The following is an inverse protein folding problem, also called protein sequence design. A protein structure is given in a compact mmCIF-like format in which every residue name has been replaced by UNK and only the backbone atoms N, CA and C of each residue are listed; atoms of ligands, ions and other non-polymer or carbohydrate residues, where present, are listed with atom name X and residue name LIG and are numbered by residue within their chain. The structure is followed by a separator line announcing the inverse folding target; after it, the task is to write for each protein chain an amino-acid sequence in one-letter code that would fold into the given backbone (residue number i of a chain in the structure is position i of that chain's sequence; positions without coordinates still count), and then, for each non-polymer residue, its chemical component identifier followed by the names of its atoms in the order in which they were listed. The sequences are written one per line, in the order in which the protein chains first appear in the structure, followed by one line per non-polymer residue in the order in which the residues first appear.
data_IF_065281384920
#
_entry.id   IF_065281384920
#
_cell.length_a   1.000
_cell.length_b   1.000
_cell.length_c   1.000
_cell.angle_alpha   90.00
_cell.angle_beta   90.00
_cell.angle_gamma   90.00
#
_symmetry.space_group_name_H-M   'P 1'
#
loop_
_entity.id
_entity.type
_entity.pdbx_description
1 polymer ?
#
# COMPACT_ATOMS: atom_id res chain seq x y z
N UNK A 1 -22.49 -9.33 47.34
CA UNK A 1 -21.65 -8.22 46.12
C UNK A 1 -21.19 -9.15 44.89
N UNK A 2 -22.24 -9.09 44.05
CA UNK A 2 -21.69 -9.45 42.44
C UNK A 2 -22.25 -8.75 41.50
N UNK A 3 -22.30 -7.54 41.55
CA UNK A 3 -22.98 -6.44 40.69
C UNK A 3 -21.44 -5.47 39.65
N UNK A 4 -20.35 -5.63 40.32
CA UNK A 4 -19.19 -5.03 39.95
C UNK A 4 -18.53 -5.23 38.81
N UNK A 5 -18.75 -6.73 39.29
CA UNK A 5 -17.26 -7.76 37.50
C UNK A 5 -18.27 -7.90 36.47
N UNK A 6 -19.49 -7.86 36.21
CA UNK A 6 -20.37 -7.63 34.93
C UNK A 6 -19.98 -6.75 34.13
N UNK A 7 -20.08 -5.12 34.94
CA UNK A 7 -20.27 -3.91 34.29
C UNK A 7 -19.01 -3.83 33.39
N UNK A 8 -17.60 -4.44 34.26
CA UNK A 8 -15.97 -3.64 33.79
C UNK A 8 -15.99 -4.92 32.17
N UNK A 9 -16.69 -6.07 32.28
CA UNK A 9 -16.21 -7.02 30.90
C UNK A 9 -16.88 -6.34 29.68
N UNK A 10 -18.32 -5.76 30.36
CA UNK A 10 -18.85 -5.15 28.60
C UNK A 10 -18.22 -4.01 28.16
N UNK A 11 -17.19 -3.60 28.68
CA UNK A 11 -16.36 -2.34 27.96
C UNK A 11 -15.08 -3.27 27.03
N UNK A 12 -14.51 -3.91 27.83
CA UNK A 12 -13.74 -4.65 26.54
C UNK A 12 -14.15 -5.39 25.80
N UNK A 13 -15.00 -6.28 26.10
CA UNK A 13 -16.52 -6.74 24.92
C UNK A 13 -16.63 -6.06 23.61
N UNK A 14 -17.18 -4.68 24.17
CA UNK A 14 -18.19 -3.61 22.99
C UNK A 14 -16.54 -3.10 22.49
N UNK A 15 -15.36 -2.89 23.05
CA UNK A 15 -14.26 -2.27 22.42
C UNK A 15 -13.87 -3.53 21.75
N UNK A 16 -14.23 -4.81 21.04
CA UNK A 16 -13.33 -5.69 20.98
C UNK A 16 -14.66 -5.78 19.94
N UNK A 17 -15.91 -6.03 20.08
CA UNK A 17 -16.71 -6.15 18.73
C UNK A 17 -16.69 -4.53 17.89
N UNK A 18 -16.77 -3.73 18.57
CA UNK A 18 -16.50 -2.28 17.49
C UNK A 18 -14.82 -2.70 16.61
N UNK A 19 -14.14 -2.72 17.50
CA UNK A 19 -13.02 -3.31 16.67
C UNK A 19 -13.15 -3.90 15.52
N UNK A 20 -13.53 -5.13 16.02
CA UNK A 20 -13.61 -6.51 14.94
C UNK A 20 -14.47 -6.11 13.91
N UNK A 21 -15.87 -5.04 13.97
CA UNK A 21 -16.51 -4.42 13.19
C UNK A 21 -15.92 -3.41 11.91
N UNK A 22 -15.14 -2.56 12.76
CA UNK A 22 -14.40 -1.80 11.99
C UNK A 22 -13.14 -2.21 11.21
N UNK A 23 -12.65 -3.37 11.42
CA UNK A 23 -11.37 -4.01 10.69
C UNK A 23 -12.28 -4.90 9.40
N UNK A 24 -13.15 -5.45 9.88
CA UNK A 24 -14.71 -6.05 9.16
C UNK A 24 -14.54 -5.28 7.65
N UNK A 25 -15.11 -4.03 8.07
CA UNK A 25 -15.58 -2.58 7.55
C UNK A 25 -14.51 -2.09 6.42
N UNK A 26 -13.53 -1.95 7.11
CA UNK A 26 -12.33 -1.64 6.46
C UNK A 26 -11.62 -2.53 5.65
N UNK A 27 -11.75 -3.86 5.76
CA UNK A 27 -10.94 -4.91 5.28
C UNK A 27 -12.02 -5.27 4.05
N UNK A 28 -13.58 -5.02 3.82
CA UNK A 28 -14.13 -5.33 3.20
C UNK A 28 -13.98 -3.86 1.86
N UNK A 29 -14.34 -4.44 0.63
CA UNK A 29 -13.84 -4.02 -1.08
C UNK A 29 -12.55 -3.47 -1.29
N UNK A 30 -11.32 -3.64 -1.01
CA UNK A 30 -10.34 -2.94 -0.88
C UNK A 30 -9.65 -3.04 -1.81
N UNK A 31 -10.41 -4.46 -2.92
CA UNK A 31 -9.70 -4.43 -4.12
C UNK A 31 -10.52 -3.89 -5.50
N UNK A 32 -11.82 -3.03 -5.05
CA UNK A 32 -12.77 -3.18 -5.89
C UNK A 32 -12.19 -1.44 -6.49
N UNK A 33 -11.25 -0.52 -5.84
CA UNK A 33 -10.91 -0.05 -6.63
C UNK A 33 -10.20 0.14 -7.28
N UNK A 34 -10.09 0.51 -8.87
CA UNK A 34 -8.62 0.83 -9.38
C UNK A 34 -8.11 1.99 -8.04
N UNK A 35 -5.78 1.47 -8.97
CA UNK A 35 -4.79 2.06 -8.35
C UNK A 35 -4.66 3.69 -8.94
N UNK A 36 -4.72 4.20 -7.95
CA UNK A 36 -4.46 5.95 -7.68
C UNK A 36 -2.73 6.27 -7.98
N UNK A 37 -2.59 7.22 -8.66
CA UNK A 37 -1.08 8.31 -9.16
C UNK A 37 -0.37 7.38 -7.99
N UNK A 38 -1.11 8.03 -6.08
CA UNK A 38 0.05 8.05 -5.29
C UNK A 38 0.27 6.81 -4.96
N UNK A 39 -0.90 5.39 -4.87
CA UNK A 39 -0.35 4.76 -4.49
C UNK A 39 0.72 3.67 -5.71
N UNK A 40 -0.05 4.42 -6.57
CA UNK A 40 1.31 3.39 -8.02
C UNK A 40 2.50 3.60 -7.56
N UNK A 41 2.89 5.40 -7.51
CA UNK A 41 4.16 5.62 -6.86
C UNK A 41 4.76 5.38 -5.57
N UNK A 42 3.73 4.63 -4.27
CA UNK A 42 4.26 3.84 -3.33
C UNK A 42 4.69 2.59 -3.57
N UNK A 43 3.94 2.15 -4.84
CA UNK A 43 4.53 0.80 -5.12
C UNK A 43 5.77 0.36 -6.00
N UNK A 44 5.41 0.75 -6.99
CA UNK A 44 6.71 1.63 -7.81
C UNK A 44 8.22 1.87 -7.21
N UNK A 45 7.95 2.69 -6.00
CA UNK A 45 9.95 3.34 -5.38
C UNK A 45 9.27 1.78 -3.93
N UNK A 46 8.30 1.34 -3.85
CA UNK A 46 8.28 0.38 -2.94
C UNK A 46 8.98 -1.10 -3.08
N UNK A 47 8.97 -1.20 -4.24
CA UNK A 47 10.12 -1.93 -5.06
C UNK A 47 10.99 -2.11 -5.63
N UNK A 48 12.06 -0.48 -4.99
CA UNK A 48 12.97 -0.35 -5.04
C UNK A 48 13.48 0.23 -7.07
N UNK A 49 12.39 0.48 -7.64
CA UNK A 49 11.98 0.71 -9.04
C UNK A 49 11.97 2.61 -9.36
N UNK A 50 12.47 2.93 -10.81
CA UNK A 50 12.20 4.60 -10.13
C UNK A 50 11.52 4.89 -11.85
N UNK A 51 10.81 6.00 -11.93
CA UNK A 51 10.42 6.42 -12.61
C UNK A 51 10.82 7.23 -14.15
N UNK A 52 12.50 7.53 -13.67
CA UNK A 52 13.42 7.81 -14.94
C UNK A 52 13.20 6.56 -16.03
N UNK A 53 12.89 5.42 -16.12
CA UNK A 53 12.57 4.56 -16.77
C UNK A 53 11.84 4.26 -17.81
N UNK A 54 10.66 4.91 -17.53
CA UNK A 54 9.51 5.46 -18.51
C UNK A 54 9.84 6.62 -19.35
N UNK A 55 10.28 6.82 -20.74
CA UNK A 55 10.66 7.81 -22.07
C UNK A 55 8.92 8.66 -21.36
N UNK A 56 9.52 9.82 -21.59
CA UNK A 56 8.53 10.87 -21.62
C UNK A 56 8.59 11.41 -22.96
N UNK A 57 7.53 12.15 -23.75
CA UNK A 57 7.32 12.28 -24.67
C UNK A 57 7.77 11.49 -25.70
N UNK A 58 7.33 10.17 -25.78
CA UNK A 58 6.98 9.77 -27.04
C UNK A 58 5.84 8.57 -27.24
N UNK A 59 5.42 7.45 -27.86
CA UNK A 59 4.21 7.00 -27.83
C UNK A 59 4.45 5.73 -26.49
N UNK A 60 3.92 5.34 -25.53
CA UNK A 60 4.13 4.32 -25.33
C UNK A 60 2.94 3.37 -25.39
N UNK A 61 3.68 2.18 -25.07
CA UNK A 61 2.98 0.73 -24.92
C UNK A 61 2.42 0.83 -23.43
N UNK A 62 1.15 -0.54 -23.78
CA UNK A 62 0.93 -0.53 -22.08
C UNK A 62 1.71 -1.05 -21.07
N UNK A 63 2.85 -2.07 -22.16
CA UNK A 63 3.66 -2.91 -20.96
C UNK A 63 4.64 -1.73 -20.84
N UNK A 64 5.39 -0.33 -21.56
CA UNK A 64 5.96 0.03 -21.04
C UNK A 64 5.13 1.13 -19.90
N UNK A 65 4.05 1.29 -19.77
CA UNK A 65 4.07 2.24 -18.46
C UNK A 65 3.68 1.09 -17.57
N UNK A 66 3.52 -0.43 -17.53
CA UNK A 66 3.35 -1.04 -16.74
C UNK A 66 4.83 -1.63 -15.92
N UNK A 67 5.65 -1.53 -16.81
CA UNK A 67 7.14 -1.70 -16.21
C UNK A 67 7.48 -1.89 -14.81
N UNK A 68 7.33 -0.34 -14.13
CA UNK A 68 8.10 0.26 -12.91
C UNK A 68 6.85 -0.67 -12.37
N UNK A 69 5.96 -1.29 -12.40
CA UNK A 69 5.60 -2.24 -11.16
C UNK A 69 6.19 -3.55 -11.68
N UNK A 70 7.20 -4.25 -12.39
CA UNK A 70 7.97 -5.97 -12.75
C UNK A 70 8.63 -5.45 -10.80
N UNK A 71 8.09 -6.59 -9.97
CA UNK A 71 9.18 -6.61 -9.03
C UNK A 71 10.39 -6.64 -9.69
N UNK A 72 11.42 -6.17 -8.74
CA UNK A 72 12.96 -6.02 -9.15
C UNK A 72 13.24 -7.26 -7.79
N UNK A 73 14.00 -8.26 -7.65
CA UNK A 73 14.34 -9.52 -6.62
C UNK A 73 15.84 -8.64 -6.69
N UNK A 74 16.27 -8.26 -7.36
CA UNK A 74 17.66 -7.30 -6.55
C UNK A 74 17.54 -6.31 -6.22
N UNK A 75 16.30 -5.77 -6.42
CA UNK A 75 16.16 -4.28 -5.18
C UNK A 75 16.23 -4.35 -3.80
N UNK A 76 17.13 -3.80 -3.28
CA UNK A 76 17.56 -4.08 -1.57
C UNK A 76 16.83 -2.59 -1.13
N UNK A 77 16.42 -2.27 0.33
CA UNK A 77 15.94 -1.07 1.34
C UNK A 77 17.34 -0.12 0.29
N UNK A 78 18.47 0.11 0.11
CA UNK A 78 19.02 0.64 -0.23
C UNK A 78 18.28 1.19 -1.54
N UNK A 79 18.08 0.80 -2.27
CA UNK A 79 17.73 1.19 -3.66
C UNK A 79 16.04 1.88 -3.62
N UNK A 80 15.59 1.47 -2.80
CA UNK A 80 14.00 2.04 -2.25
C UNK A 80 14.75 3.24 -2.06
N UNK A 81 15.17 3.74 -0.94
CA UNK A 81 15.93 5.02 -0.24
C UNK A 81 16.80 5.49 -1.47
N UNK A 82 17.60 5.27 -1.84
CA UNK A 82 18.19 6.03 -3.37
C UNK A 82 16.95 6.92 -4.32
N UNK A 83 15.97 5.81 -4.69
CA UNK A 83 15.56 6.41 -5.95
C UNK A 83 14.40 7.44 -5.27
N UNK A 84 13.51 6.65 -4.36
CA UNK A 84 12.65 7.64 -3.79
C UNK A 84 13.51 9.02 -3.29
N UNK A 85 14.39 9.34 -2.34
CA UNK A 85 15.29 10.49 -2.33
C UNK A 85 15.78 11.16 -3.45
N UNK A 86 16.12 10.65 -4.72
CA UNK A 86 15.97 11.14 -5.89
C UNK A 86 15.20 12.05 -6.84
N UNK A 87 13.91 11.17 -6.82
CA UNK A 87 12.74 11.72 -7.65
C UNK A 87 11.49 12.13 -6.37
N UNK A 88 11.57 12.11 -4.85
CA UNK A 88 10.46 12.47 -4.39
C UNK A 88 11.13 13.19 -2.78
N UNK A 89 10.79 13.90 -2.33
CA UNK A 89 11.00 14.08 -0.83
C UNK A 89 10.24 13.87 0.48
N UNK A 90 9.62 12.70 -0.01
CA UNK A 90 8.67 11.98 0.91
C UNK A 90 9.38 10.82 1.84
N UNK A 91 9.46 11.14 3.46
CA UNK A 91 9.82 10.04 4.31
C UNK A 91 10.21 8.80 4.04
N UNK A 92 11.79 8.06 4.04
CA UNK A 92 12.13 7.07 3.29
C UNK A 92 10.94 5.42 4.43
N UNK A 93 10.45 5.81 5.24
CA UNK A 93 9.80 4.86 6.78
C UNK A 93 9.17 4.23 5.74
N UNK A 94 7.91 4.18 5.33
CA UNK A 94 6.49 4.08 4.98
C UNK A 94 7.22 3.48 3.42
N UNK A 95 7.75 3.52 2.56
CA UNK A 95 8.13 2.93 1.64
C UNK A 95 8.81 1.79 1.49
N UNK A 96 9.87 2.04 3.08
CA UNK A 96 10.59 0.67 3.34
C UNK A 96 9.93 -0.04 3.93
N UNK A 97 9.11 -0.08 4.67
CA UNK A 97 7.77 -0.40 5.29
C UNK A 97 6.70 -1.50 4.09
N UNK A 98 6.55 -0.78 2.48
CA UNK A 98 6.40 -1.31 1.83
C UNK A 98 6.81 -2.44 1.36
N UNK A 99 8.09 -1.76 1.13
CA UNK A 99 9.07 -2.91 0.35
C UNK A 99 8.87 -3.89 0.98
N UNK A 100 9.51 -4.41 2.59
CA UNK A 100 9.38 -5.36 3.43
C UNK A 100 7.97 -6.38 3.26
N UNK A 101 6.53 -5.28 3.47
CA UNK A 101 5.66 -6.04 3.12
C UNK A 101 5.11 -6.82 2.00
N UNK A 102 5.80 -6.18 0.59
CA UNK A 102 5.84 -6.22 -0.68
C UNK A 102 6.28 -7.87 -0.83
N UNK A 103 7.50 -7.82 -0.59
CA UNK A 103 8.40 -8.74 -0.49
C UNK A 103 7.67 -9.96 0.37
N UNK A 104 6.71 -10.12 1.52
CA UNK A 104 5.85 -11.48 2.11
C UNK A 104 4.85 -12.52 0.83
N UNK A 105 4.34 -11.37 -0.47
CA UNK A 105 3.34 -11.54 -1.28
C UNK A 105 4.55 -11.57 -2.74
N UNK A 106 4.54 -13.15 -3.11
CA UNK A 106 5.15 -13.74 -4.11
C UNK A 106 4.25 -13.03 -5.43
N UNK A 107 4.80 -12.67 -6.33
CA UNK A 107 3.94 -12.19 -7.66
C UNK A 107 3.40 -13.48 -8.76
N UNK A 108 2.78 -13.78 -8.63
CA UNK A 108 2.40 -15.17 -10.19
C UNK A 108 3.04 -15.21 -11.03
N UNK A 109 2.19 -13.76 -11.69
CA UNK A 109 2.03 -13.23 -13.29
C UNK A 109 3.49 -12.24 -13.81
N UNK A 110 4.54 -12.35 -12.62
CA UNK A 110 5.79 -11.59 -13.34
C UNK A 110 5.68 -10.02 -12.65
N UNK A 111 3.70 -9.33 -12.22
CA UNK A 111 3.73 -8.12 -11.76
C UNK A 111 3.55 -8.07 -10.20
N UNK A 112 3.30 -6.47 -9.54
CA UNK A 112 3.18 -6.86 -8.38
C UNK A 112 1.95 -7.48 -8.12
N UNK A 113 1.60 -8.24 -6.38
CA UNK A 113 0.54 -8.57 -6.48
C UNK A 113 -0.26 -7.49 -5.54
N UNK A 114 -1.17 -6.70 -6.45
CA UNK A 114 -1.83 -5.72 -6.53
C UNK A 114 -2.95 -6.09 -5.13
N UNK A 115 -3.38 -7.50 -5.03
CA UNK A 115 -3.89 -7.89 -3.82
C UNK A 115 -3.33 -8.32 -2.52
N UNK A 116 -1.88 -8.40 -2.72
CA UNK A 116 -0.93 -8.27 -1.59
C UNK A 116 -0.17 -6.62 -1.15
N UNK A 117 -0.42 -5.67 -1.95
CA UNK A 117 -0.58 -4.17 -1.56
C UNK A 117 -1.67 -3.49 -1.14
N UNK A 118 -3.20 -4.16 -1.99
CA UNK A 118 -4.32 -3.59 -1.43
C UNK A 118 -4.55 -3.65 0.34
N UNK A 119 -4.37 -5.07 0.83
CA UNK A 119 -4.37 -5.57 2.42
C UNK A 119 -3.35 -5.37 3.11
N UNK A 120 -2.11 -4.52 2.55
CA UNK A 120 -1.54 -3.94 3.51
C UNK A 120 -2.05 -2.81 4.18
N UNK A 121 -1.29 -2.90 5.85
CA UNK A 121 -1.86 -1.93 6.43
C UNK A 121 -1.46 -0.67 6.34
N UNK A 122 -0.41 -0.48 5.08
CA UNK A 122 0.25 1.00 4.96
C UNK A 122 -0.94 1.35 3.73
N UNK A 123 -1.48 0.99 2.69
CA UNK A 123 -2.63 1.23 2.15
C UNK A 123 -3.85 2.70 2.60
N UNK A 124 -4.04 1.98 4.29
CA UNK A 124 -4.51 2.96 5.21
C UNK A 124 -4.19 4.42 5.24
N UNK A 125 -2.93 4.62 4.72
CA UNK A 125 -2.13 6.42 5.18
C UNK A 125 -2.72 7.45 4.18
N UNK A 126 -3.34 6.99 3.25
CA UNK A 126 -3.83 8.26 2.03
C UNK A 126 -5.12 8.54 1.79
N UNK A 127 -5.71 6.99 2.01
CA UNK A 127 -7.21 6.92 1.09
C UNK A 127 -7.94 8.76 1.24
N UNK A 128 -7.53 9.87 2.09
CA UNK A 128 -9.30 10.63 2.64
C UNK A 128 -8.44 11.94 2.00
N UNK A 129 -8.53 11.62 0.56
CA UNK A 129 -8.86 13.41 0.11
C UNK A 129 -8.66 13.15 -1.28
N UNK A 130 -10.09 13.12 -1.70
CA UNK A 130 -10.55 13.34 -3.31
C UNK A 130 -11.51 14.21 -3.34
N UNK A 131 -10.81 15.76 -4.09
CA UNK A 131 -12.00 16.54 -3.91
C UNK A 131 -12.73 16.20 -5.80
N UNK A 132 -13.87 16.80 -5.44
CA UNK A 132 -14.70 16.34 -6.73
C UNK A 132 -13.73 16.96 -8.10
N UNK A 133 -13.84 15.60 -8.87
CA UNK A 133 -13.64 16.25 -10.19
C UNK A 133 -15.03 16.88 -10.99
N UNK A 134 -14.32 18.42 -10.98
CA UNK A 134 -15.21 19.28 -12.10
C UNK A 134 -14.57 19.31 -13.62
#
# INVERSE_FOLDING_TARGET
MKVCAARSWLHPLLLSLWTGVGLILRFTYLTDKPLWTDEFSTIVFGLGNSFQTIPLDQNLTLEQLLQPLQPNPQAGIGAVIHHLLTESNHPPLYFVLTHLWLMLFPSPDGWVSVWGYDRSLLCLAWHPFQPPLD
#
